data_IF_785118990993
#
_entry.id   IF_785118990993
#
_cell.length_a   1.000
_cell.length_b   1.000
_cell.length_c   1.000
_cell.angle_alpha   90.00
_cell.angle_beta   90.00
_cell.angle_gamma   90.00
#
_symmetry.space_group_name_H-M   'P 1'
#
loop_
_entity.id
_entity.type
_entity.pdbx_description
1 polymer ?
#
# COMPACT_ATOMS: atom_id res chain seq x y z
N UNK A 1 -48.01 30.07 -13.28
CA UNK A 1 -46.66 29.70 -12.66
C UNK A 1 -46.64 29.15 -11.48
N UNK A 2 -46.19 27.94 -11.24
CA UNK A 2 -45.30 27.66 -9.74
C UNK A 2 -43.89 27.11 -10.09
N UNK A 3 -42.91 27.38 -10.03
CA UNK A 3 -41.78 26.73 -10.15
C UNK A 3 -41.19 25.78 -9.11
N UNK A 4 -41.27 24.56 -8.83
CA UNK A 4 -41.35 23.21 -8.08
C UNK A 4 -39.69 23.64 -8.16
N UNK A 5 -39.16 24.42 -7.07
CA UNK A 5 -37.62 24.22 -6.70
C UNK A 5 -37.03 23.00 -6.61
N UNK A 6 -36.57 22.22 -6.62
CA UNK A 6 -36.24 21.10 -6.89
C UNK A 6 -34.94 20.88 -5.94
N UNK A 7 -34.92 21.25 -4.37
CA UNK A 7 -33.46 21.37 -3.47
C UNK A 7 -32.84 20.20 -3.96
N UNK A 8 -31.99 20.30 -4.76
CA UNK A 8 -30.98 19.19 -4.84
C UNK A 8 -29.46 18.89 -3.67
N UNK A 9 -30.45 18.81 -2.40
CA UNK A 9 -29.65 18.14 -0.90
C UNK A 9 -28.26 17.95 -1.59
N UNK A 10 -27.28 18.78 -1.28
CA UNK A 10 -25.97 18.71 -1.50
C UNK A 10 -25.36 18.00 -0.92
N UNK A 11 -25.69 17.41 0.73
CA UNK A 11 -25.25 16.46 1.71
C UNK A 11 -25.18 14.96 1.30
N UNK A 12 -26.20 14.86 0.46
CA UNK A 12 -26.26 13.42 -0.18
C UNK A 12 -25.53 12.72 -0.76
N UNK A 13 -24.80 13.77 -2.05
CA UNK A 13 -23.96 13.87 -2.80
C UNK A 13 -22.50 13.75 -2.31
N UNK A 14 -22.17 14.35 -0.99
CA UNK A 14 -21.12 14.81 -0.16
C UNK A 14 -20.94 13.47 0.56
N UNK A 15 -21.79 13.27 0.99
CA UNK A 15 -21.66 11.59 1.70
C UNK A 15 -21.25 10.28 1.63
N UNK A 16 -22.14 10.21 0.15
CA UNK A 16 -21.94 8.97 -0.74
C UNK A 16 -20.40 9.50 -1.25
N UNK A 17 -19.75 10.49 -1.99
CA UNK A 17 -18.21 10.72 -2.29
C UNK A 17 -17.28 9.96 -1.32
N UNK A 18 -17.91 10.59 -0.18
CA UNK A 18 -16.79 10.14 1.00
C UNK A 18 -17.00 8.52 1.39
N UNK A 19 -17.81 8.10 0.92
CA UNK A 19 -17.75 6.39 1.33
C UNK A 19 -16.92 5.87 0.22
N UNK A 20 -17.40 6.39 -1.06
CA UNK A 20 -16.43 5.88 -2.30
C UNK A 20 -15.12 6.10 -2.02
N UNK A 21 -14.03 7.50 -1.48
CA UNK A 21 -13.04 7.67 -1.27
C UNK A 21 -12.24 6.71 -0.71
N UNK A 22 -13.08 6.40 0.72
CA UNK A 22 -12.55 6.28 1.86
C UNK A 22 -11.64 4.12 1.77
N UNK A 23 -12.64 3.56 0.51
CA UNK A 23 -12.45 1.99 0.93
C UNK A 23 -11.26 2.03 0.27
N UNK A 24 -10.24 2.44 -1.09
CA UNK A 24 -9.81 1.79 -1.92
C UNK A 24 -8.14 1.91 -1.54
N UNK A 25 -8.03 2.65 -0.80
CA UNK A 25 -6.57 3.72 -0.40
C UNK A 25 -5.81 2.83 0.70
N UNK A 26 -6.92 2.09 1.57
CA UNK A 26 -5.87 1.13 2.52
C UNK A 26 -5.63 -0.35 1.76
N UNK A 27 -6.46 -0.40 0.73
CA UNK A 27 -5.60 -1.75 0.03
C UNK A 27 -4.28 -1.72 -0.88
N UNK A 28 -4.84 -0.26 -1.41
CA UNK A 28 -3.45 0.16 -2.37
C UNK A 28 -1.81 0.53 -1.39
N UNK A 29 -2.01 0.84 -0.24
CA UNK A 29 -0.89 0.82 0.87
C UNK A 29 -0.53 -0.60 0.95
N UNK A 30 -0.90 -1.46 1.42
CA UNK A 30 -1.16 -2.42 1.60
C UNK A 30 0.05 -3.69 0.32
N UNK A 31 -0.89 -3.12 -0.41
CA UNK A 31 -0.32 -3.91 -1.72
C UNK A 31 0.85 -3.43 -2.02
N UNK A 32 1.41 -2.04 -2.14
CA UNK A 32 2.53 -1.53 -2.33
C UNK A 32 3.60 -1.57 -1.35
N UNK A 33 3.47 -1.96 -0.48
CA UNK A 33 4.17 -2.11 0.95
C UNK A 33 4.63 -3.69 0.64
N UNK A 34 4.20 -4.62 0.35
CA UNK A 34 3.99 -5.71 -0.09
C UNK A 34 5.19 -5.94 -1.35
N UNK A 35 4.97 -5.30 -2.26
CA UNK A 35 5.40 -5.11 -4.20
C UNK A 35 7.39 -4.23 -3.53
N UNK A 36 7.27 -3.98 -2.53
CA UNK A 36 8.47 -2.96 -2.47
C UNK A 36 9.28 -3.69 -1.07
N UNK A 37 8.21 -4.79 -0.62
CA UNK A 37 9.47 -6.23 0.80
C UNK A 37 9.36 -6.87 -0.82
N UNK A 38 8.99 -7.51 -1.46
CA UNK A 38 9.19 -8.64 -2.45
C UNK A 38 10.00 -8.18 -3.38
N UNK A 39 10.10 -7.08 -3.86
CA UNK A 39 11.76 -6.60 -4.70
C UNK A 39 12.82 -6.24 -3.97
N UNK A 40 12.61 -5.90 -2.72
CA UNK A 40 13.92 -6.37 -1.73
C UNK A 40 14.34 -7.48 -1.73
N UNK A 41 13.52 -8.63 -1.20
CA UNK A 41 14.24 -9.68 -0.98
C UNK A 41 14.87 -10.25 -2.00
N UNK A 42 13.98 -10.19 -3.48
CA UNK A 42 14.75 -10.41 -4.42
C UNK A 42 16.08 -10.10 -4.63
N UNK A 43 16.06 -8.33 -4.53
CA UNK A 43 17.29 -7.92 -5.30
C UNK A 43 18.27 -8.20 -3.44
N UNK A 44 18.22 -8.70 -2.65
CA UNK A 44 19.31 -9.45 -1.56
C UNK A 44 19.34 -10.67 -1.95
N UNK A 45 18.53 -11.59 -2.41
CA UNK A 45 18.58 -13.03 -2.78
C UNK A 45 19.51 -13.17 -4.20
N UNK A 46 19.58 -12.18 -4.84
CA UNK A 46 20.18 -12.10 -6.15
C UNK A 46 21.58 -11.95 -5.78
N UNK A 47 22.04 -11.15 -4.81
CA UNK A 47 23.08 -10.35 -4.30
C UNK A 47 24.41 -11.61 -4.02
N UNK A 48 25.61 -11.36 -3.89
CA UNK A 48 26.51 -12.38 -3.87
C UNK A 48 26.99 -12.28 -1.94
N UNK A 49 27.51 -13.60 -1.84
CA UNK A 49 27.14 -13.57 -0.40
C UNK A 49 28.05 -12.87 0.22
N UNK A 50 29.34 -12.47 -0.37
CA UNK A 50 30.45 -11.03 0.12
C UNK A 50 29.70 -10.12 0.49
N UNK A 51 29.00 -9.75 -0.60
CA UNK A 51 28.66 -8.70 -0.24
C UNK A 51 27.26 -8.16 0.65
N UNK A 52 26.10 -9.37 1.10
CA UNK A 52 25.29 -9.82 2.21
C UNK A 52 26.25 -9.72 3.74
N UNK A 53 27.46 -10.02 3.19
CA UNK A 53 28.22 -10.36 4.28
C UNK A 53 29.24 -8.88 4.71
N UNK A 54 29.19 -7.65 4.11
CA UNK A 54 29.95 -6.35 3.97
C UNK A 54 28.66 -5.78 4.79
N UNK A 55 27.10 -5.88 4.58
CA UNK A 55 26.28 -5.31 5.29
C UNK A 55 26.07 -6.06 6.22
N UNK A 56 26.82 -7.51 7.19
CA UNK A 56 25.95 -8.00 8.29
C UNK A 56 24.88 -8.90 7.86
N UNK A 57 24.57 -9.11 6.70
CA UNK A 57 23.04 -10.20 6.55
C UNK A 57 23.99 -11.26 6.09
N UNK A 58 22.82 -12.70 6.55
CA UNK A 58 23.42 -13.80 5.91
C UNK A 58 21.85 -14.16 5.43
N UNK A 59 21.87 -15.06 3.96
CA UNK A 59 21.07 -14.94 3.07
C UNK A 59 20.18 -15.53 3.77
N UNK A 60 20.21 -16.30 4.81
CA UNK A 60 19.08 -16.98 5.73
C UNK A 60 18.18 -15.82 6.83
N UNK A 61 18.89 -14.92 6.57
CA UNK A 61 18.41 -13.66 8.07
C UNK A 61 17.82 -12.72 6.87
N UNK A 62 17.65 -13.08 5.79
CA UNK A 62 16.84 -11.70 4.22
C UNK A 62 15.26 -11.82 5.26
N UNK A 63 15.11 -13.29 5.10
CA UNK A 63 13.26 -12.94 5.39
C UNK A 63 12.78 -12.77 6.30
N UNK A 64 13.81 -12.54 7.21
CA UNK A 64 13.26 -12.43 9.00
C UNK A 64 13.48 -10.67 8.96
N UNK A 65 14.76 -10.08 8.20
CA UNK A 65 14.93 -8.68 8.17
C UNK A 65 13.68 -8.16 7.44
N UNK A 66 13.51 -8.42 6.42
CA UNK A 66 12.34 -8.10 5.41
C UNK A 66 11.02 -8.35 5.84
N UNK A 67 10.71 -9.13 6.51
CA UNK A 67 9.31 -9.64 6.87
C UNK A 67 9.03 -8.84 8.15
N UNK A 68 10.33 -9.09 9.00
CA UNK A 68 10.31 -8.52 10.25
C UNK A 68 9.09 -9.85 11.11
N UNK A 69 9.26 -11.16 11.22
CA UNK A 69 8.76 -11.94 11.41
C UNK A 69 9.58 -12.74 12.34
#
# INVERSE_FOLDING_TARGET
MTAITFDYNTDVLRSLFRLVVKGPLNGFKAIHKFYVRTKAENELAAMDDHLLADIGVTRGEIHQKVWGI
#
